data_IF_748580252753
#
_entry.id   IF_748580252753
#
_cell.length_a   1.000
_cell.length_b   1.000
_cell.length_c   1.000
_cell.angle_alpha   90.00
_cell.angle_beta   90.00
_cell.angle_gamma   90.00
#
_symmetry.space_group_name_H-M   'P 1'
#
loop_
_entity.id
_entity.type
_entity.pdbx_description
1 polymer ?
#
# COMPACT_ATOMS: atom_id res chain seq x y z
N UNK A 1 13.38 2.73 24.02
CA UNK A 1 12.83 1.85 23.29
C UNK A 1 12.20 2.27 21.95
N UNK A 2 12.65 1.96 20.74
CA UNK A 2 12.67 2.25 19.40
C UNK A 2 10.99 2.31 18.86
N UNK A 3 10.46 3.32 18.28
CA UNK A 3 9.56 3.36 17.40
C UNK A 3 8.75 2.33 16.02
N UNK A 4 8.00 2.25 15.82
CA UNK A 4 7.66 1.88 14.52
C UNK A 4 7.17 3.07 14.06
N UNK A 5 7.51 3.32 13.22
CA UNK A 5 6.82 4.66 12.72
C UNK A 5 6.62 4.43 11.01
N UNK A 6 5.39 4.03 10.63
CA UNK A 6 4.71 4.20 9.38
C UNK A 6 4.34 5.50 8.88
N UNK A 7 4.35 5.85 7.36
CA UNK A 7 3.85 6.95 6.93
C UNK A 7 2.94 6.65 5.76
N UNK A 8 1.39 7.19 5.34
CA UNK A 8 0.86 6.75 4.34
C UNK A 8 -0.22 8.04 4.01
N UNK A 9 -1.03 7.51 2.58
CA UNK A 9 -1.43 8.64 2.44
C UNK A 9 -2.56 8.18 1.36
N UNK A 10 -3.75 8.75 0.79
CA UNK A 10 -4.12 8.09 -0.76
C UNK A 10 -3.09 8.99 -1.35
N UNK A 11 -3.34 8.02 -2.58
CA UNK A 11 -2.46 8.36 -4.14
C UNK A 11 -2.23 9.40 -4.37
N UNK A 12 -0.99 10.19 -4.27
CA UNK A 12 -0.50 11.54 -4.54
C UNK A 12 -0.53 12.00 -3.68
N UNK A 13 -0.98 12.14 -1.91
CA UNK A 13 -1.24 12.51 -1.12
C UNK A 13 0.26 13.82 -0.95
N UNK A 14 1.77 12.86 -1.28
CA UNK A 14 3.04 13.35 -0.62
C UNK A 14 3.46 12.45 0.77
N UNK A 15 2.83 11.18 0.60
CA UNK A 15 3.59 10.76 2.05
C UNK A 15 5.05 10.68 1.66
N UNK A 16 6.02 10.09 0.54
CA UNK A 16 6.87 10.27 0.21
C UNK A 16 8.02 11.28 1.26
N UNK A 17 7.36 12.44 1.01
CA UNK A 17 8.30 13.35 1.49
C UNK A 17 8.33 13.48 2.88
N UNK A 18 7.53 13.46 3.85
CA UNK A 18 7.33 12.68 5.38
C UNK A 18 8.30 11.73 5.16
N UNK A 19 7.91 10.74 4.86
CA UNK A 19 9.54 9.37 4.57
C UNK A 19 10.90 9.98 4.60
N UNK A 20 11.01 11.19 3.23
CA UNK A 20 12.17 11.72 3.36
C UNK A 20 12.53 12.73 4.44
N UNK A 21 11.38 13.41 5.26
CA UNK A 21 11.85 14.46 6.37
C UNK A 21 12.46 13.13 7.67
N UNK A 22 11.50 12.21 7.62
CA UNK A 22 11.63 11.61 9.07
C UNK A 22 13.32 10.62 8.70
N UNK A 23 13.54 10.60 7.56
CA UNK A 23 15.11 9.89 7.37
C UNK A 23 16.23 11.01 7.36
N UNK A 24 15.81 12.22 7.86
CA UNK A 24 17.15 13.24 8.17
C UNK A 24 17.17 13.24 9.79
N UNK A 25 16.38 11.85 10.08
CA UNK A 25 16.44 12.09 11.50
C UNK A 25 17.75 10.32 11.46
N UNK A 26 18.99 10.77 12.36
CA UNK A 26 20.10 9.79 12.08
C UNK A 26 19.35 8.97 13.40
N UNK A 27 18.84 8.74 13.82
CA UNK A 27 17.91 7.42 15.11
C UNK A 27 16.83 6.88 13.79
N UNK A 28 16.94 7.31 13.41
CA UNK A 28 15.35 6.57 12.28
C UNK A 28 16.02 5.48 11.29
N UNK A 29 16.08 4.63 11.37
CA UNK A 29 16.32 3.39 9.89
C UNK A 29 14.99 3.17 9.17
N UNK A 30 15.60 3.91 7.94
CA UNK A 30 14.74 3.34 6.68
C UNK A 30 14.07 1.95 6.32
N UNK A 31 14.41 0.97 6.96
CA UNK A 31 14.45 -0.06 6.47
C UNK A 31 15.67 -0.51 4.92
N UNK A 32 15.11 -1.35 4.35
CA UNK A 32 15.96 -1.75 3.03
C UNK A 32 15.30 -0.55 2.10
N UNK A 33 16.23 0.28 1.37
CA UNK A 33 16.05 1.24 0.43
C UNK A 33 16.74 -0.03 -0.85
N UNK A 34 15.64 -0.39 -1.65
CA UNK A 34 15.99 -0.54 -2.82
C UNK A 34 16.62 0.33 -4.17
N UNK A 35 16.73 -0.18 -5.34
CA UNK A 35 17.79 0.57 -6.00
C UNK A 35 17.07 1.84 -6.77
N UNK A 36 15.29 1.61 -6.65
CA UNK A 36 14.60 2.67 -7.01
C UNK A 36 13.74 3.60 -5.58
N UNK A 37 14.65 3.67 -5.00
CA UNK A 37 14.44 4.42 -3.83
C UNK A 37 13.35 4.44 -2.41
N UNK A 38 12.36 3.63 -2.80
CA UNK A 38 11.53 3.14 -1.69
C UNK A 38 11.00 1.65 -1.61
N UNK A 39 10.42 0.87 -0.48
CA UNK A 39 9.64 0.00 -0.75
C UNK A 39 8.74 0.07 0.17
N UNK A 40 7.74 -0.51 -0.34
CA UNK A 40 6.45 -0.19 0.20
C UNK A 40 5.93 -2.09 1.24
N UNK A 41 5.53 -1.66 2.54
CA UNK A 41 5.13 -2.49 3.35
C UNK A 41 4.05 -3.30 2.68
N UNK A 42 3.28 -4.33 2.05
CA UNK A 42 1.70 -4.72 1.38
C UNK A 42 1.29 -5.89 2.19
N UNK A 43 1.64 -6.02 3.58
CA UNK A 43 1.68 -7.79 3.65
C UNK A 43 0.22 -7.46 4.40
N UNK A 44 0.00 -6.31 4.62
CA UNK A 44 -1.29 -5.93 5.43
C UNK A 44 -2.62 -6.19 4.86
N UNK A 45 -2.36 -5.78 3.62
CA UNK A 45 -3.32 -4.88 2.53
C UNK A 45 -4.25 -5.23 1.32
N UNK A 46 -2.64 -5.90 0.86
CA UNK A 46 -2.80 -6.79 -0.45
C UNK A 46 -4.34 -7.78 -0.52
N UNK A 47 -4.66 -7.71 -1.46
CA UNK A 47 -5.98 -8.72 -1.50
C UNK A 47 -5.11 -10.30 -1.37
N UNK A 48 -5.59 -11.29 -0.38
CA UNK A 48 -4.86 -12.35 -0.03
C UNK A 48 -3.93 -11.86 1.40
N UNK A 49 -4.13 -10.51 1.28
CA UNK A 49 -2.88 -10.52 2.81
C UNK A 49 -3.98 -10.42 4.62
N UNK A 50 -3.33 -10.05 5.35
CA UNK A 50 -3.87 -10.54 6.71
C UNK A 50 -5.60 -10.12 7.14
N UNK A 51 -5.46 -8.36 6.24
CA UNK A 51 -6.90 -7.99 6.70
C UNK A 51 -7.95 -9.04 5.97
N UNK A 52 -7.55 -9.74 4.46
CA UNK A 52 -8.58 -10.61 3.73
C UNK A 52 -9.25 -11.44 4.66
N UNK A 53 -7.68 -11.92 5.31
CA UNK A 53 -7.71 -13.52 5.91
C UNK A 53 -8.76 -13.07 7.55
N UNK A 54 -8.55 -11.76 8.19
CA UNK A 54 -9.38 -11.75 9.15
C UNK A 54 -11.17 -11.45 8.59
N UNK A 55 -11.84 -10.81 7.51
CA UNK A 55 -12.68 -10.41 6.95
C UNK A 55 -13.59 -11.93 6.45
N UNK A 56 -12.53 -12.72 6.29
CA UNK A 56 -12.87 -14.23 5.56
C UNK A 56 -12.87 -14.82 7.01
N UNK A 57 -12.19 -15.01 7.92
CA UNK A 57 -12.09 -15.68 9.57
C UNK A 57 -12.86 -15.17 10.46
N UNK A 58 -12.99 -14.26 10.18
CA UNK A 58 -14.11 -13.38 11.78
C UNK A 58 -15.57 -13.03 11.40
N UNK A 59 -15.82 -13.14 9.48
CA UNK A 59 -16.58 -12.47 9.46
C UNK A 59 -17.63 -13.47 8.62
N UNK A 60 -19.17 -14.23 8.93
CA UNK A 60 -19.61 -15.18 8.23
C UNK A 60 -18.48 -16.46 7.81
N UNK A 61 -17.35 -17.01 8.97
CA UNK A 61 -16.63 -18.30 8.51
C UNK A 61 -17.59 -19.22 7.97
N UNK A 62 -17.29 -20.44 7.26
CA UNK A 62 -17.44 -21.98 7.31
C UNK A 62 -16.16 -22.47 6.63
N UNK A 63 -16.37 -23.62 6.44
CA UNK A 63 -15.48 -24.75 6.08
C UNK A 63 -15.00 -24.47 4.72
N UNK A 64 -15.66 -23.51 3.84
CA UNK A 64 -15.07 -23.58 2.06
C UNK A 64 -14.01 -21.94 2.39
N UNK A 65 -15.04 -20.59 3.02
CA UNK A 65 -14.20 -19.85 3.12
C UNK A 65 -12.76 -19.77 4.27
N UNK A 66 -12.90 -20.49 4.99
CA UNK A 66 -11.64 -20.51 5.74
C UNK A 66 -10.73 -21.22 4.59
N UNK A 67 -10.99 -22.46 4.37
CA UNK A 67 -9.85 -22.93 3.13
C UNK A 67 -9.25 -22.08 2.25
N UNK A 68 -10.48 -21.37 1.87
CA UNK A 68 -10.04 -20.77 0.36
C UNK A 68 -8.98 -19.56 1.32
N UNK A 69 -9.87 -18.95 2.31
CA UNK A 69 -8.59 -17.98 2.63
C UNK A 69 -7.38 -18.08 3.14
N UNK A 70 -6.73 -19.19 4.11
CA UNK A 70 -5.96 -19.55 4.44
C UNK A 70 -4.93 -20.04 3.15
N UNK A 71 -5.36 -20.59 2.34
CA UNK A 71 -4.62 -20.96 0.77
C UNK A 71 -4.27 -19.74 0.06
N UNK A 72 -5.69 -18.68 -0.16
CA UNK A 72 -5.39 -17.24 -1.11
C UNK A 72 -4.00 -16.74 -0.17
N UNK A 73 -4.45 -16.69 1.44
CA UNK A 73 -3.39 -16.00 1.99
C UNK A 73 -1.65 -16.73 2.21
N UNK A 74 -1.49 -17.81 2.28
CA UNK A 74 -0.20 -18.58 1.86
C UNK A 74 0.20 -18.26 0.56
N UNK A 75 -0.68 -17.91 -0.32
CA UNK A 75 -0.31 -17.85 -1.81
C UNK A 75 0.18 -16.66 -1.93
N UNK A 76 -0.33 -15.38 -1.53
CA UNK A 76 0.11 -14.12 -1.68
C UNK A 76 1.46 -14.12 -0.58
N UNK A 77 1.22 -14.70 0.55
CA UNK A 77 2.42 -14.56 0.95
C UNK A 77 3.57 -15.34 0.48
N UNK A 78 2.99 -16.18 0.00
CA UNK A 78 4.76 -16.83 -0.67
C UNK A 78 4.77 -16.20 -2.27
N UNK A 79 4.15 -15.84 -2.24
CA UNK A 79 4.15 -14.73 -4.08
C UNK A 79 5.06 -13.39 -3.70
N UNK A 80 5.00 -12.99 -2.42
CA UNK A 80 5.88 -11.57 -2.11
C UNK A 80 6.65 -12.56 -1.88
N UNK A 81 6.75 -13.30 -0.25
CA UNK A 81 8.47 -13.80 -0.56
C UNK A 81 9.43 -14.44 -1.47
N UNK A 82 9.12 -14.54 -2.90
CA UNK A 82 9.21 -15.13 -3.93
C UNK A 82 9.42 -13.92 -4.74
N UNK A 83 9.17 -13.26 -5.23
CA UNK A 83 9.01 -12.37 -6.35
C UNK A 83 9.53 -10.87 -6.30
N UNK A 84 10.26 -10.35 -7.10
CA UNK A 84 10.17 -8.98 -6.75
C UNK A 84 9.68 -8.02 -7.61
N UNK A 85 8.63 -7.30 -7.21
CA UNK A 85 7.59 -6.26 -7.63
C UNK A 85 8.71 -4.91 -7.62
N UNK A 86 10.02 -4.69 -7.48
CA UNK A 86 10.17 -3.48 -7.80
C UNK A 86 10.30 -2.71 -6.41
N UNK A 87 9.30 -2.36 -6.13
CA UNK A 87 9.26 -1.23 -4.69
C UNK A 87 8.42 -2.11 -3.52
N UNK A 88 8.25 -3.61 -3.66
CA UNK A 88 7.91 -4.49 -3.18
C UNK A 88 8.02 -6.39 -2.70
N UNK A 89 8.08 -7.01 -1.76
CA UNK A 89 8.12 -8.51 -2.12
C UNK A 89 9.64 -8.39 -2.07
N UNK A 90 10.06 -9.83 -2.21
CA UNK A 90 11.76 -9.89 -2.35
C UNK A 90 12.57 -10.62 -0.55
N UNK A 91 11.21 -11.55 -0.14
CA UNK A 91 11.50 -11.18 1.22
C UNK A 91 12.98 -12.56 1.41
N UNK A 92 12.76 -13.63 0.91
CA UNK A 92 13.57 -14.73 0.74
C UNK A 92 15.21 -14.13 0.29
N UNK A 93 15.15 -12.98 -0.90
CA UNK A 93 16.34 -12.84 -1.19
C UNK A 93 16.85 -11.68 -0.17
N UNK A 94 16.24 -11.22 1.06
CA UNK A 94 16.65 -9.96 1.86
C UNK A 94 16.64 -10.80 2.92
N UNK A 95 16.05 -11.69 3.48
CA UNK A 95 16.01 -12.43 4.79
C UNK A 95 16.35 -13.76 5.05
N UNK A 96 16.23 -14.74 3.81
CA UNK A 96 15.88 -16.34 3.67
C UNK A 96 15.28 -16.21 4.04
N UNK A 97 14.38 -17.40 4.73
CA UNK A 97 14.08 -18.43 4.92
C UNK A 97 12.75 -17.64 6.47
N UNK A 98 12.99 -16.69 6.66
CA UNK A 98 12.91 -15.95 8.46
C UNK A 98 11.32 -15.87 7.77
N UNK A 99 10.46 -15.21 6.85
CA UNK A 99 9.42 -14.60 6.05
C UNK A 99 8.24 -16.22 6.40
N UNK A 100 8.82 -16.84 5.48
CA UNK A 100 8.17 -18.26 5.03
C UNK A 100 8.11 -18.79 6.55
N UNK A 101 9.07 -18.89 7.27
CA UNK A 101 8.73 -19.41 8.74
C UNK A 101 7.60 -19.10 9.50
N UNK A 102 7.86 -17.27 9.45
CA UNK A 102 7.00 -16.88 10.42
C UNK A 102 5.52 -17.33 10.18
N UNK A 103 5.14 -17.04 8.07
CA UNK A 103 3.94 -17.23 7.95
C UNK A 103 3.09 -18.55 7.86
N UNK A 104 4.26 -19.54 7.98
CA UNK A 104 3.56 -21.49 8.16
C UNK A 104 3.86 -21.24 9.74
N UNK A 105 3.89 -21.06 11.21
CA UNK A 105 3.77 -20.73 12.03
C UNK A 105 2.41 -19.99 12.37
N UNK A 106 2.22 -18.60 11.83
CA UNK A 106 1.01 -18.14 11.68
C UNK A 106 -0.04 -18.77 11.57
N UNK A 107 -0.08 -19.67 10.21
CA UNK A 107 -1.07 -20.42 9.73
C UNK A 107 -1.40 -21.40 11.09
N UNK A 108 -0.06 -21.94 11.54
CA UNK A 108 -0.30 -23.26 12.67
C UNK A 108 -0.75 -22.42 13.92
N UNK A 109 -0.72 -21.64 14.38
CA UNK A 109 -1.51 -21.01 15.33
C UNK A 109 -2.62 -20.53 15.17
N UNK A 110 -3.28 -20.49 14.23
CA UNK A 110 -4.49 -20.41 13.48
C UNK A 110 -5.21 -21.51 13.68
N UNK A 111 -4.80 -22.98 14.43
CA UNK A 111 -5.33 -24.14 14.62
C UNK A 111 -6.28 -24.89 13.59
N UNK A 112 -5.62 -25.13 12.27
CA UNK A 112 -6.45 -25.49 11.25
C UNK A 112 -6.60 -26.91 11.57
N UNK A 113 -8.21 -27.68 10.96
CA UNK A 113 -8.46 -28.88 11.05
C UNK A 113 -8.13 -29.31 9.45
N UNK A 114 -7.10 -30.41 9.48
CA UNK A 114 -7.26 -30.90 8.10
C UNK A 114 -8.05 -31.69 7.67
N UNK A 115 -9.17 -31.44 6.43
CA UNK A 115 -10.64 -32.49 6.24
C UNK A 115 -9.92 -32.58 4.79
N UNK A 116 -10.42 -33.92 4.65
CA UNK A 116 -10.03 -35.12 3.42
C UNK A 116 -11.63 -34.48 2.29
N UNK A 117 -12.06 -33.56 1.97
CA UNK A 117 -13.33 -33.01 1.36
C UNK A 117 -13.02 -32.37 0.46
N UNK A 118 -13.59 -32.50 -0.38
CA UNK A 118 -13.80 -32.21 -1.73
C UNK A 118 -15.17 -31.12 -2.11
N UNK A 119 -14.78 -29.58 -2.32
CA UNK A 119 -15.42 -28.54 -2.97
C UNK A 119 -15.55 -28.16 -3.87
N UNK A 120 -16.38 -27.00 -4.65
CA UNK A 120 -16.66 -26.44 -5.86
C UNK A 120 -14.81 -26.03 -6.24
N UNK A 121 -14.50 -25.24 -5.22
CA UNK A 121 -13.22 -24.63 -6.03
C UNK A 121 -12.17 -25.39 -6.24
N UNK A 122 -11.86 -26.91 -5.69
CA UNK A 122 -11.14 -27.96 -5.36
C UNK A 122 -11.40 -28.92 -6.88
N UNK A 123 -12.47 -28.77 -7.36
CA UNK A 123 -12.95 -29.34 -8.43
C UNK A 123 -12.55 -28.98 -9.62
N UNK A 124 -12.89 -27.32 -9.45
CA UNK A 124 -12.67 -26.86 -10.67
C UNK A 124 -10.86 -26.85 -11.15
N UNK A 125 -10.65 -26.33 -10.40
CA UNK A 125 -8.56 -26.62 -10.34
C UNK A 125 -8.34 -28.03 -10.94
N UNK A 126 -8.98 -29.15 -10.69
CA UNK A 126 -8.96 -30.40 -11.21
C UNK A 126 -9.64 -30.47 -12.69
N UNK A 127 -10.48 -29.73 -12.69
CA UNK A 127 -11.24 -30.18 -14.23
C UNK A 127 -10.45 -29.41 -15.51
N UNK A 128 -9.63 -28.16 -15.00
CA UNK A 128 -8.80 -27.10 -16.11
C UNK A 128 -7.46 -27.46 -15.61
N UNK A 129 -6.74 -29.09 -15.72
CA UNK A 129 -5.29 -29.07 -15.36
C UNK A 129 -5.33 -30.32 -16.17
N UNK A 130 -5.20 -30.38 -17.60
CA UNK A 130 -5.02 -31.55 -18.75
C UNK A 130 -3.90 -32.05 -18.37
N UNK A 131 -2.59 -31.80 -17.93
CA UNK A 131 -1.73 -32.98 -17.61
C UNK A 131 -1.96 -33.76 -15.71
N UNK A 132 -3.42 -33.55 -15.29
CA UNK A 132 -3.85 -34.72 -14.22
C UNK A 132 -4.77 -35.20 -15.22
N UNK A 133 -5.41 -35.03 -16.31
CA UNK A 133 -6.46 -35.79 -16.84
C UNK A 133 -6.02 -37.86 -16.77
N UNK A 134 -4.48 -38.06 -17.77
CA UNK A 134 -4.32 -39.16 -17.68
C UNK A 134 -4.26 -40.04 -16.23
N UNK A 135 -3.51 -39.18 -15.51
CA UNK A 135 -2.92 -39.68 -13.89
C UNK A 135 -4.93 -39.80 -13.13
N UNK A 136 -5.22 -39.25 -13.74
CA UNK A 136 -6.59 -39.26 -13.37
C UNK A 136 -7.58 -40.96 -13.46
N UNK A 137 -7.23 -40.95 -15.06
CA UNK A 137 -7.96 -42.07 -15.75
C UNK A 137 -7.59 -43.52 -15.90
N UNK A 138 -6.29 -43.05 -14.96
CA UNK A 138 -5.67 -44.64 -14.73
C UNK A 138 -5.85 -44.83 -13.29
N UNK A 139 -6.03 -43.84 -12.98
CA UNK A 139 -6.39 -44.13 -10.73
C UNK A 139 -8.31 -44.58 -11.20
N UNK A 140 -8.89 -44.29 -11.74
CA UNK A 140 -10.13 -44.83 -12.28
C UNK A 140 -10.19 -46.29 -12.35
N UNK A 141 -9.48 -46.69 -14.07
CA UNK A 141 -8.52 -48.41 -13.80
C UNK A 141 -8.58 -49.09 -12.90
N UNK A 142 -7.83 -48.35 -12.24
CA UNK A 142 -7.94 -48.95 -11.05
C UNK A 142 -8.18 -49.60 -9.98
N UNK A 143 -9.07 -48.46 -9.48
CA UNK A 143 -10.15 -48.28 -8.54
C UNK A 143 -11.28 -48.44 -8.47
N UNK A 144 -11.88 -48.79 -10.10
CA UNK A 144 -13.54 -48.80 -10.17
C UNK A 144 -13.98 -48.13 -9.90
N UNK A 145 -13.42 -46.89 -10.07
CA UNK A 145 -14.59 -45.78 -9.83
C UNK A 145 -15.15 -44.93 -10.83
N UNK A 146 -16.16 -44.62 -10.60
CA UNK A 146 -16.84 -43.33 -11.84
C UNK A 146 -15.94 -42.22 -11.84
N UNK A 147 -15.57 -41.93 -13.42
CA UNK A 147 -15.13 -40.52 -14.00
C UNK A 147 -16.19 -39.79 -14.52
N UNK A 148 -16.20 -38.81 -14.16
CA UNK A 148 -17.30 -37.39 -15.23
C UNK A 148 -16.36 -36.67 -15.79
N UNK A 149 -16.91 -37.28 -17.12
CA UNK A 149 -16.00 -36.72 -18.33
C UNK A 149 -15.96 -35.12 -18.96
N UNK A 150 -17.26 -34.78 -18.91
CA UNK A 150 -17.62 -33.18 -19.08
C UNK A 150 -18.39 -32.23 -18.16
N UNK A 151 -17.47 -31.90 -17.36
CA UNK A 151 -17.70 -31.15 -16.43
C UNK A 151 -17.72 -30.84 -15.20
N UNK A 152 -17.46 -32.34 -14.26
CA UNK A 152 -17.65 -32.01 -12.84
C UNK A 152 -16.82 -32.79 -12.02
N UNK A 153 -16.30 -34.26 -11.83
CA UNK A 153 -15.60 -34.46 -11.38
C UNK A 153 -14.92 -35.81 -12.08
N UNK A 154 -13.76 -35.76 -11.62
CA UNK A 154 -13.14 -36.81 -12.58
C UNK A 154 -12.58 -37.83 -11.64
N UNK A 155 -12.00 -37.53 -10.30
CA UNK A 155 -11.93 -38.09 -9.38
C UNK A 155 -11.98 -37.49 -7.96
N UNK A 156 -12.61 -38.00 -6.89
CA UNK A 156 -12.23 -37.71 -5.44
C UNK A 156 -11.46 -37.95 -4.39
N UNK A 157 -10.67 -38.82 -4.42
CA UNK A 157 -9.28 -38.87 -3.74
C UNK A 157 -7.89 -39.82 -4.63
N UNK A 158 -7.16 -40.06 -4.48
CA UNK A 158 -6.05 -39.18 -3.56
C UNK A 158 -5.84 -37.78 -3.97
N UNK A 159 -6.35 -36.98 -5.24
CA UNK A 159 -5.20 -36.02 -5.87
C UNK A 159 -5.86 -34.79 -5.70
N UNK A 160 -7.03 -34.31 -4.71
CA UNK A 160 -7.68 -33.58 -4.35
C UNK A 160 -6.55 -33.01 -2.23
N UNK A 161 -6.61 -32.08 -2.72
CA UNK A 161 -5.67 -31.73 -1.60
C UNK A 161 -6.09 -31.69 -0.34
N UNK A 162 -5.63 -31.52 0.82
CA UNK A 162 -6.57 -31.46 2.36
C UNK A 162 -7.11 -30.35 1.96
N UNK A 163 -8.21 -29.74 2.50
CA UNK A 163 -9.18 -28.82 3.44
C UNK A 163 -8.26 -27.80 4.31
N UNK A 164 -7.38 -26.82 4.82
CA UNK A 164 -7.65 -26.36 5.96
C UNK A 164 -8.22 -25.22 6.61
N UNK A 165 -9.30 -25.80 7.36
CA UNK A 165 -10.52 -25.02 8.04
C UNK A 165 -9.75 -24.56 9.76
N UNK A 166 -10.28 -23.66 9.50
CA UNK A 166 -10.00 -22.51 10.90
C UNK A 166 -11.17 -22.12 11.48
N UNK A 167 -11.33 -21.82 12.72
CA UNK A 167 -12.46 -21.27 13.47
C UNK A 167 -11.93 -20.41 14.56
N UNK A 168 -11.02 -19.67 14.33
CA UNK A 168 -10.62 -19.02 15.66
C UNK A 168 -11.56 -17.85 16.52
N UNK A 169 -11.73 -17.68 17.33
CA UNK A 169 -11.74 -16.27 17.95
C UNK A 169 -11.31 -14.92 17.78
N UNK A 170 -11.90 -14.13 18.08
CA UNK A 170 -11.33 -12.71 17.76
C UNK A 170 -9.97 -12.65 18.59
N UNK A 171 -9.88 -13.07 19.71
CA UNK A 171 -9.02 -12.90 20.86
C UNK A 171 -7.66 -13.79 20.04
N UNK A 172 -7.74 -14.89 19.82
CA UNK A 172 -6.97 -15.79 19.22
C UNK A 172 -6.48 -15.20 17.72
N UNK A 173 -7.47 -14.76 16.91
CA UNK A 173 -6.74 -14.30 15.71
C UNK A 173 -6.11 -13.34 16.18
N UNK A 174 -6.64 -11.69 16.65
CA UNK A 174 -5.45 -10.56 16.97
C UNK A 174 -4.00 -11.07 17.98
N UNK A 175 -4.27 -12.15 18.50
CA UNK A 175 -2.98 -12.57 19.35
C UNK A 175 -2.04 -13.05 18.49
N UNK A 176 -2.42 -13.87 17.60
CA UNK A 176 -1.63 -14.85 16.36
C UNK A 176 -1.01 -13.30 15.66
N UNK A 177 -1.91 -12.61 15.13
CA UNK A 177 -1.66 -11.43 13.85
C UNK A 177 -0.70 -10.45 14.32
N UNK A 178 -1.25 -9.76 15.62
CA UNK A 178 -0.66 -9.16 16.31
C UNK A 178 1.93 -9.84 15.93
N UNK A 179 1.47 -10.75 16.79
CA UNK A 179 2.91 -11.58 16.85
C UNK A 179 3.46 -11.67 15.29
N UNK A 180 2.71 -11.91 14.37
CA UNK A 180 3.25 -12.25 12.85
C UNK A 180 3.69 -10.68 12.31
N UNK A 181 3.17 -9.69 12.37
CA UNK A 181 2.85 -8.21 12.18
C UNK A 181 4.21 -7.67 13.19
N UNK A 182 4.17 -8.66 14.29
CA UNK A 182 5.67 -7.89 15.20
C UNK A 182 6.81 -8.66 14.56
N UNK A 183 6.92 -10.12 14.65
CA UNK A 183 8.02 -10.14 13.74
C UNK A 183 8.47 -9.94 12.24
N UNK A 184 7.54 -9.61 11.47
CA UNK A 184 7.84 -8.78 10.08
C UNK A 184 8.24 -7.51 10.17
N UNK A 185 7.97 -6.60 11.19
CA UNK A 185 8.36 -5.58 11.58
C UNK A 185 9.98 -5.58 12.13
N UNK A 186 9.60 -6.67 12.48
CA UNK A 186 11.17 -7.01 13.07
C UNK A 186 12.62 -7.30 12.65
N UNK A 187 12.03 -7.79 11.27
CA UNK A 187 12.94 -8.28 10.02
C UNK A 187 13.54 -6.86 9.53
N UNK A 188 12.60 -5.58 9.83
CA UNK A 188 13.55 -4.94 9.02
C UNK A 188 14.24 -3.32 9.86
N UNK A 189 14.35 -4.28 11.40
CA UNK A 189 15.26 -3.47 12.40
C UNK A 189 16.69 -3.06 11.63
N UNK A 190 17.12 -1.71 11.62
CA UNK A 190 18.52 -1.57 11.95
C UNK A 190 19.38 -1.82 13.30
N UNK A 191 20.14 -2.69 13.37
CA UNK A 191 20.78 -2.38 14.74
C UNK A 191 21.40 -1.27 15.09
N UNK A 192 21.94 -0.15 14.35
CA UNK A 192 22.35 1.14 15.03
C UNK A 192 21.14 2.10 15.14
N UNK A 193 20.02 1.65 14.73
CA UNK A 193 19.15 2.95 14.70
C UNK A 193 17.82 2.31 15.61
N UNK A 194 17.63 3.66 16.46
CA UNK A 194 16.40 2.80 17.19
C UNK A 194 14.78 3.00 16.86
N UNK A 195 14.95 3.60 15.57
CA UNK A 195 13.09 3.58 15.34
C UNK A 195 13.53 3.26 13.97
N UNK A 196 12.35 2.30 13.52
CA UNK A 196 12.18 1.89 12.26
C UNK A 196 11.13 2.47 11.11
N UNK A 197 11.38 3.01 10.10
CA UNK A 197 10.21 3.70 9.29
C UNK A 197 9.74 2.81 8.50
N UNK A 198 8.32 2.84 7.83
CA UNK A 198 7.62 1.76 6.98
C UNK A 198 6.20 3.12 5.92
N UNK A 199 7.07 2.67 4.98
CA UNK A 199 5.90 3.22 3.86
C UNK A 199 4.87 2.53 3.76
N UNK A 200 3.69 3.03 3.67
CA UNK A 200 2.25 2.54 3.61
C UNK A 200 2.08 0.88 4.58
N UNK A 201 2.54 0.73 5.25
CA UNK A 201 2.39 -0.23 6.06
C UNK A 201 1.08 -1.16 6.57
N UNK A 202 0.29 0.32 6.99
CA UNK A 202 -1.01 0.54 7.43
C UNK A 202 -1.85 1.38 6.32
N UNK A 203 -2.91 1.29 5.13
CA UNK A 203 -3.07 2.38 4.49
C UNK A 203 -3.81 3.69 5.49
N UNK A 204 -4.29 4.72 5.22
CA UNK A 204 -5.55 5.59 5.69
C UNK A 204 -6.39 4.73 6.10
N UNK A 205 -7.60 4.24 5.09
CA UNK A 205 -8.74 3.55 4.68
C UNK A 205 -8.81 2.39 5.57
N UNK A 206 -7.60 1.73 6.72
CA UNK A 206 -7.55 0.94 7.02
C UNK A 206 -6.78 1.04 8.67
N UNK A 207 -7.43 2.43 9.03
CA UNK A 207 -6.12 2.92 9.91
C UNK A 207 -7.17 2.71 11.59
N UNK A 208 -8.27 2.19 11.26
CA UNK A 208 -8.90 2.08 12.45
C UNK A 208 -9.00 0.73 12.82
N UNK A 209 -8.14 -0.43 11.74
CA UNK A 209 -7.61 -1.81 12.75
C UNK A 209 -5.99 -1.57 13.50
N UNK A 210 -5.70 -0.22 13.49
CA UNK A 210 -4.20 -0.32 14.08
C UNK A 210 -4.68 -0.54 15.66
N UNK A 211 -5.86 -0.10 16.29
CA UNK A 211 -5.72 -0.80 17.84
C UNK A 211 -5.37 -2.20 17.80
N UNK A 212 -6.21 -3.09 16.80
CA UNK A 212 -6.22 -4.66 17.21
C UNK A 212 -4.58 -5.08 16.65
N UNK A 213 -4.09 -4.66 16.10
CA UNK A 213 -2.66 -4.85 15.18
C UNK A 213 -1.26 -4.21 15.70
N UNK A 214 -1.66 -3.58 16.29
CA UNK A 214 -0.13 -2.68 17.07
C UNK A 214 -0.24 -2.19 18.68
N UNK A 215 0.79 -2.71 18.68
CA UNK A 215 1.15 -1.69 20.25
C UNK A 215 1.17 -0.51 20.70
N UNK A 216 1.85 0.28 21.46
CA UNK A 216 2.03 1.60 21.95
C UNK A 216 3.02 2.10 21.34
N UNK A 217 4.08 1.28 20.64
CA UNK A 217 5.31 1.52 20.12
C UNK A 217 5.00 2.23 18.41
N UNK A 218 4.09 1.82 18.03
CA UNK A 218 3.50 2.43 16.59
C UNK A 218 3.02 3.71 16.66
N UNK A 219 3.39 4.05 15.66
CA UNK A 219 2.98 5.21 15.24
C UNK A 219 2.69 5.58 13.96
N UNK A 220 1.51 5.85 13.35
CA UNK A 220 1.01 6.20 12.15
C UNK A 220 0.71 7.85 11.85
N UNK A 221 1.51 8.23 10.67
CA UNK A 221 1.16 9.24 10.03
C UNK A 221 0.53 9.45 8.73
N UNK A 222 -0.59 10.38 8.63
CA UNK A 222 -1.46 10.11 7.56
C UNK A 222 -1.00 11.63 7.14
N UNK A 223 -1.05 11.40 5.68
CA UNK A 223 -0.55 12.48 4.79
C UNK A 223 -2.45 12.70 3.80
N UNK A 224 -2.54 13.77 4.32
CA UNK A 224 -3.78 14.37 2.92
C UNK A 224 -2.64 15.66 2.12
N UNK A 225 -3.61 15.67 1.57
CA UNK A 225 -3.27 16.96 0.40
C UNK A 225 -4.49 17.76 -0.23
N UNK A 226 -4.06 18.88 -0.86
CA UNK A 226 -5.24 19.51 -1.69
C UNK A 226 -6.01 18.71 -2.88
N UNK A 227 -7.36 18.48 -2.99
CA UNK A 227 -7.73 17.96 -4.08
C UNK A 227 -7.61 18.09 -4.76
N UNK A 228 -7.83 19.61 -5.51
CA UNK A 228 -7.32 19.99 -7.09
C UNK A 228 -5.52 19.98 -7.70
N UNK A 229 -4.98 19.65 -6.45
CA UNK A 229 -3.80 18.85 -7.19
C UNK A 229 -3.89 17.77 -6.76
N UNK A 230 -4.24 16.69 -6.53
CA UNK A 230 -4.21 15.34 -6.60
C UNK A 230 -5.08 14.82 -7.89
N UNK A 231 -6.30 16.18 -8.74
CA UNK A 231 -6.91 15.67 -9.83
C UNK A 231 -5.84 16.08 -10.54
N UNK A 232 -5.31 17.13 -10.85
CA UNK A 232 -4.60 17.42 -11.56
C UNK A 232 -3.03 16.83 -12.14
N UNK A 233 -2.98 16.08 -10.81
CA UNK A 233 -1.66 15.05 -11.09
C UNK A 233 -2.36 14.04 -11.45
N UNK A 234 -3.75 13.66 -11.30
CA UNK A 234 -3.77 12.57 -11.87
C UNK A 234 -4.25 12.30 -12.92
N UNK A 235 -4.81 13.64 -14.47
CA UNK A 235 -5.50 13.50 -15.02
C UNK A 235 -4.39 14.16 -16.04
N UNK A 236 -3.73 14.97 -15.80
CA UNK A 236 -2.78 15.88 -16.34
C UNK A 236 -1.28 15.33 -16.63
N UNK A 237 -0.61 15.07 -15.44
CA UNK A 237 0.75 14.80 -15.18
C UNK A 237 1.25 13.46 -15.31
N UNK A 238 0.49 12.23 -14.30
CA UNK A 238 1.17 11.18 -14.40
C UNK A 238 0.94 10.57 -15.47
N UNK A 239 -0.53 10.67 -16.74
CA UNK A 239 -0.12 9.82 -17.31
C UNK A 239 1.32 9.93 -18.45
N UNK A 240 0.90 11.70 -18.42
CA UNK A 240 2.43 11.90 -19.91
C UNK A 240 3.97 11.21 -18.98
N UNK A 241 4.08 10.84 -17.68
CA UNK A 241 5.22 10.10 -17.55
C UNK A 241 4.87 8.44 -17.31
N UNK A 242 4.16 8.04 -17.77
CA UNK A 242 3.61 6.94 -17.78
C UNK A 242 3.37 6.19 -16.44
N UNK A 243 2.66 6.94 -15.47
CA UNK A 243 2.28 6.53 -14.39
C UNK A 243 0.70 6.22 -14.24
N UNK A 244 0.46 6.86 -15.14
CA UNK A 244 -0.91 6.09 -15.76
C UNK A 244 -2.18 7.17 -14.36
N UNK A 245 -3.54 6.92 -15.05
CA UNK A 245 -4.23 7.64 -13.71
C UNK A 245 -4.73 6.45 -12.68
N UNK A 246 -4.71 6.36 -11.61
CA UNK A 246 -5.32 6.06 -10.24
C UNK A 246 -6.77 6.53 -9.55
N UNK A 247 -7.30 7.46 -10.10
CA UNK A 247 -8.27 8.05 -9.78
C UNK A 247 -9.16 8.21 -11.42
N UNK A 248 -10.39 8.47 -11.51
CA UNK A 248 -11.59 8.76 -12.86
C UNK A 248 -10.63 10.36 -13.02
N UNK A 249 -10.99 10.61 -14.42
CA UNK A 249 -10.18 11.87 -15.43
C UNK A 249 -11.43 12.00 -15.49
N UNK A 250 -12.63 11.99 -15.51
CA UNK A 250 -14.12 13.08 -15.49
C UNK A 250 -14.03 13.32 -14.02
N UNK A 251 -14.43 14.61 -14.23
CA UNK A 251 -14.22 15.73 -13.05
C UNK A 251 -15.54 15.21 -12.07
N UNK A 252 -17.17 14.88 -12.82
CA UNK A 252 -17.71 14.45 -11.81
C UNK A 252 -17.60 13.08 -11.49
N UNK A 253 -17.47 12.09 -12.34
CA UNK A 253 -17.09 10.96 -11.80
C UNK A 253 -16.11 11.26 -10.27
N UNK A 254 -15.11 11.84 -10.76
CA UNK A 254 -13.53 11.68 -9.44
C UNK A 254 -14.77 12.50 -8.43
N UNK A 255 -15.29 13.87 -8.13
CA UNK A 255 -16.59 14.31 -7.25
C UNK A 255 -17.00 13.12 -6.50
N UNK A 256 -18.05 12.57 -7.56
CA UNK A 256 -18.58 11.51 -7.04
C UNK A 256 -17.54 9.92 -5.73
N UNK A 257 -16.70 9.77 -7.08
CA UNK A 257 -15.71 9.09 -6.27
C UNK A 257 -15.10 9.13 -5.05
N UNK A 258 -14.48 11.03 -4.97
CA UNK A 258 -13.65 11.12 -4.10
C UNK A 258 -14.66 11.44 -2.74
N UNK A 259 -15.90 11.86 -2.80
CA UNK A 259 -17.00 11.70 -1.87
C UNK A 259 -17.19 10.10 -1.51
N UNK A 260 -17.67 9.13 -1.98
CA UNK A 260 -17.43 7.71 -1.90
C UNK A 260 -16.00 7.11 -1.36
N UNK A 261 -15.33 7.62 -1.51
CA UNK A 261 -14.17 6.91 -0.66
C UNK A 261 -13.64 7.37 0.51
N UNK A 262 -14.02 8.81 0.59
CA UNK A 262 -13.80 9.29 2.26
C UNK A 262 -14.96 8.86 2.82
N UNK A 263 -15.66 8.67 2.84
CA UNK A 263 -17.38 8.49 2.94
C UNK A 263 -17.13 6.80 3.92
N UNK A 264 -15.99 5.97 3.02
CA UNK A 264 -15.49 4.64 3.36
C UNK A 264 -14.72 4.53 4.48
N UNK A 265 -13.70 5.80 4.47
CA UNK A 265 -12.58 5.42 5.42
C UNK A 265 -13.26 6.15 6.64
N UNK A 266 -13.13 4.88 7.80
CA UNK A 266 -13.71 4.90 9.19
C UNK A 266 -12.32 5.78 9.86
N UNK A 267 -13.01 6.46 10.41
CA UNK A 267 -12.70 7.62 11.39
C UNK A 267 -12.29 6.99 12.20
N UNK A 268 -10.50 7.30 12.81
CA UNK A 268 -10.37 6.55 14.13
C UNK A 268 -9.57 6.90 15.01
N UNK A 269 -10.30 7.76 16.39
CA UNK A 269 -9.48 8.52 17.04
C UNK A 269 -8.43 7.78 18.30
N UNK A 270 -7.17 7.82 17.56
CA UNK A 270 -6.36 7.15 18.00
C UNK A 270 -4.68 8.04 18.24
N UNK A 271 -4.62 8.07 19.56
CA UNK A 271 -3.30 8.98 20.05
C UNK A 271 -1.64 8.84 19.11
N UNK A 272 -2.16 7.52 18.76
CA UNK A 272 -1.14 7.02 17.96
C UNK A 272 -0.96 7.22 16.42
N UNK A 273 -2.00 8.19 15.77
CA UNK A 273 -2.54 8.67 14.37
C UNK A 273 -2.28 10.16 14.90
N UNK A 274 -1.53 10.68 13.71
CA UNK A 274 -1.27 11.92 13.32
C UNK A 274 -1.51 12.46 11.46
N UNK A 275 -2.97 13.19 11.78
CA UNK A 275 -2.98 13.52 10.23
C UNK A 275 -2.30 14.90 10.41
N UNK A 276 -1.57 14.98 8.94
CA UNK A 276 -1.29 16.40 8.16
C UNK A 276 -1.28 16.80 7.09
N UNK A 277 -1.64 17.81 6.54
CA UNK A 277 -1.37 18.04 5.32
C UNK A 277 -0.42 18.25 4.41
N UNK A 278 0.28 17.99 3.27
CA UNK A 278 1.56 17.80 2.39
C UNK A 278 1.75 19.29 2.03
N UNK A 279 0.94 20.58 2.54
CA UNK A 279 1.27 21.47 2.14
C UNK A 279 1.72 22.19 3.14
N UNK A 280 1.11 22.25 4.71
CA UNK A 280 1.67 22.22 5.92
C UNK A 280 3.43 22.26 6.07
N UNK A 281 3.88 20.62 5.51
CA UNK A 281 5.02 21.09 5.74
C UNK A 281 5.88 21.44 4.90
N UNK A 282 5.05 22.72 3.91
CA UNK A 282 5.66 23.47 2.91
C UNK A 282 5.68 25.40 3.66
N UNK A 283 4.13 25.33 4.10
CA UNK A 283 4.11 26.55 4.34
C UNK A 283 4.20 26.86 5.67
N UNK A 284 4.03 26.18 6.40
CA UNK A 284 4.32 25.70 7.71
C UNK A 284 5.05 24.57 8.32
N UNK A 285 6.30 24.86 7.64
CA UNK A 285 7.09 23.71 7.84
C UNK A 285 7.75 23.52 9.45
N UNK A 286 8.03 24.56 10.37
CA UNK A 286 8.21 24.84 11.75
C UNK A 286 7.28 24.37 12.54
N UNK A 287 6.38 24.27 12.09
CA UNK A 287 5.03 23.85 12.92
C UNK A 287 5.00 23.01 12.90
N UNK A 288 5.00 22.32 11.94
CA UNK A 288 4.49 20.76 11.46
C UNK A 288 5.14 20.04 11.77
N UNK A 289 6.42 20.03 11.70
CA UNK A 289 7.52 19.56 12.25
C UNK A 289 7.94 19.18 13.37
N UNK A 290 7.74 19.91 14.43
CA UNK A 290 7.17 20.36 15.68
C UNK A 290 6.55 19.20 16.19
N UNK A 291 5.05 19.36 15.18
CA UNK A 291 4.18 18.23 15.46
C UNK A 291 4.03 16.90 15.18
N UNK A 292 5.11 16.69 14.21
CA UNK A 292 5.89 15.10 13.81
C UNK A 292 7.02 14.71 14.75
N UNK A 293 7.67 15.28 15.41
CA UNK A 293 8.78 15.27 16.28
C UNK A 293 8.01 14.44 17.94
N UNK A 294 7.15 15.66 17.88
CA UNK A 294 6.06 14.98 19.11
C UNK A 294 5.19 13.85 19.16
N UNK A 295 4.65 14.19 18.01
CA UNK A 295 4.27 12.66 17.96
C UNK A 295 5.05 11.50 17.97
N UNK A 296 6.11 11.29 17.27
CA UNK A 296 7.19 10.38 16.94
C UNK A 296 8.28 10.03 18.34
N UNK A 297 8.14 11.22 19.38
CA UNK A 297 9.05 11.37 20.05
C UNK A 297 10.78 11.57 19.69
N UNK A 298 10.59 12.15 18.78
CA UNK A 298 11.99 12.69 17.97
C UNK A 298 12.37 14.04 18.65
N UNK A 299 13.86 14.32 18.88
CA UNK A 299 14.65 15.12 19.50
C UNK A 299 14.83 16.40 18.22
N UNK A 300 14.96 17.60 18.54
CA UNK A 300 15.30 18.38 17.25
C UNK A 300 16.95 18.24 17.23
N UNK A 301 17.80 17.84 18.13
CA UNK A 301 18.82 17.85 17.90
C UNK A 301 19.38 16.10 17.48
N UNK A 302 18.41 15.11 16.50
CA UNK A 302 18.53 13.83 16.19
C UNK A 302 18.01 14.19 14.85
N UNK A 303 18.22 15.69 14.43
CA UNK A 303 17.73 16.27 12.62
C UNK A 303 19.38 16.49 11.99
N UNK A 304 20.41 15.44 12.01
CA UNK A 304 21.50 15.49 11.65
C UNK A 304 21.49 16.12 10.40
N UNK A 305 20.73 15.80 9.60
CA UNK A 305 20.57 15.91 8.09
C UNK A 305 19.91 16.64 7.45
N UNK A 306 19.23 17.95 8.20
CA UNK A 306 18.67 18.88 7.34
C UNK A 306 18.06 19.13 5.87
N UNK A 307 17.21 18.94 5.72
CA UNK A 307 17.25 19.63 4.27
C UNK A 307 18.07 18.85 3.48
N UNK A 308 18.46 17.66 3.31
CA UNK A 308 19.09 16.82 2.62
C UNK A 308 18.41 15.91 1.81
N UNK A 309 17.38 15.38 2.73
CA UNK A 309 16.63 14.78 1.73
C UNK A 309 14.80 15.48 1.07
N UNK A 310 14.40 16.21 2.36
CA UNK A 310 13.34 16.50 2.08
C UNK A 310 13.63 18.29 2.19
N UNK A 311 13.63 19.06 0.82
CA UNK A 311 13.23 20.60 0.78
C UNK A 311 11.87 20.87 0.82
N UNK A 312 11.39 22.20 1.65
CA UNK A 312 10.25 22.71 1.24
C UNK A 312 10.20 23.67 -0.10
N UNK A 313 11.43 24.65 -0.23
CA UNK A 313 12.34 25.25 -1.10
C UNK A 313 11.50 24.26 -2.76
N UNK A 314 12.43 23.09 -2.39
CA UNK A 314 11.26 21.90 -3.57
C UNK A 314 10.18 21.70 -4.00
N UNK A 315 9.79 21.33 -2.89
CA UNK A 315 8.48 20.88 -3.03
C UNK A 315 7.35 21.50 -3.05
N UNK A 316 7.38 23.34 -2.99
CA UNK A 316 6.53 24.24 -2.96
C UNK A 316 5.57 24.13 -4.71
N UNK A 317 7.46 23.64 -5.49
CA UNK A 317 6.70 23.69 -7.15
C UNK A 317 5.89 22.47 -6.99
N UNK A 318 5.62 21.07 -6.31
CA UNK A 318 4.25 20.43 -6.51
C UNK A 318 3.01 20.82 -6.00
N UNK A 319 2.75 21.80 -5.05
CA UNK A 319 1.59 22.48 -5.15
C UNK A 319 0.84 23.31 -5.61
N UNK A 320 -0.13 23.98 -5.53
CA UNK A 320 -1.22 24.84 -6.80
C UNK A 320 -1.20 24.22 -7.62
N UNK A 321 -0.58 23.20 -8.23
CA UNK A 321 -0.64 23.08 -10.00
C UNK A 321 -1.60 23.08 -10.44
N UNK A 322 -3.03 23.04 -10.02
CA UNK A 322 -4.39 23.35 -10.56
C UNK A 322 -4.25 24.92 -11.26
N UNK A 323 -3.56 25.79 -10.94
CA UNK A 323 -3.14 27.21 -11.39
C UNK A 323 -2.30 27.58 -12.74
N UNK A 324 -1.73 26.28 -12.63
CA UNK A 324 -0.32 26.09 -14.34
C UNK A 324 -0.90 26.15 -15.46
N UNK A 325 -2.60 25.88 -15.48
CA UNK A 325 -3.41 25.78 -16.79
C UNK A 325 -4.62 26.35 -16.82
N UNK A 326 -4.93 27.72 -17.26
CA UNK A 326 -6.04 28.29 -17.62
C UNK A 326 -7.24 26.92 -18.33
N UNK A 327 -7.01 26.30 -19.14
CA UNK A 327 -8.07 25.30 -19.17
C UNK A 327 -8.44 24.29 -18.53
N UNK A 328 -7.94 23.90 -17.39
CA UNK A 328 -8.20 23.40 -16.40
C UNK A 328 -9.09 24.25 -15.59
N UNK A 329 -9.37 25.87 -15.54
CA UNK A 329 -9.93 26.57 -14.72
C UNK A 329 -11.86 25.71 -14.48
N UNK A 330 -12.31 25.49 -15.42
CA UNK A 330 -13.82 25.04 -15.08
C UNK A 330 -13.88 23.63 -14.25
N UNK A 331 -12.72 22.72 -14.38
CA UNK A 331 -12.99 21.56 -13.64
C UNK A 331 -12.62 21.65 -12.50
N UNK A 332 -11.14 22.72 -11.95
CA UNK A 332 -11.04 23.11 -10.53
C UNK A 332 -11.87 23.79 -9.83
N UNK A 333 -12.73 24.41 -10.75
CA UNK A 333 -14.17 25.64 -10.04
C UNK A 333 -15.53 24.67 -9.45
N UNK A 334 -15.32 23.69 -10.18
CA UNK A 334 -16.64 22.61 -9.83
C UNK A 334 -15.89 21.81 -8.81
N UNK A 335 -14.79 21.27 -8.44
CA UNK A 335 -13.75 20.56 -7.64
C UNK A 335 -14.34 21.77 -6.10
N UNK A 336 -13.85 22.97 -6.22
CA UNK A 336 -13.92 23.67 -5.20
C UNK A 336 -15.17 24.03 -4.81
N UNK A 337 -15.94 24.00 -5.53
CA UNK A 337 -18.14 23.97 -5.43
C UNK A 337 -18.18 23.13 -4.75
N UNK A 338 -18.02 21.32 -5.23
CA UNK A 338 -18.40 20.43 -4.58
C UNK A 338 -18.06 19.73 -3.77
N UNK A 339 -16.56 20.37 -3.55
CA UNK A 339 -15.46 18.96 -2.55
C UNK A 339 -14.42 20.23 -1.20
N UNK A 340 -15.06 21.59 -1.07
CA UNK A 340 -14.31 22.54 -0.74
C UNK A 340 -13.84 22.37 1.09
N UNK A 341 -14.43 21.02 1.53
CA UNK A 341 -13.91 20.90 2.44
C UNK A 341 -12.42 19.97 2.41
N UNK A 342 -12.13 19.33 0.85
CA UNK A 342 -10.59 18.93 0.94
C UNK A 342 -9.79 19.62 0.20
N UNK A 343 -10.20 21.46 0.00
CA UNK A 343 -9.58 21.95 -0.29
C UNK A 343 -8.48 22.55 0.63
N UNK A 344 -7.35 23.02 0.01
CA UNK A 344 -6.30 23.80 1.21
C UNK A 344 -6.12 24.94 1.01
N UNK A 345 -6.28 25.98 1.93
CA UNK A 345 -6.14 27.75 2.22
C UNK A 345 -4.85 27.74 2.23
N UNK A 346 -4.51 28.04 0.91
CA UNK A 346 -3.13 28.60 0.73
C UNK A 346 -3.02 29.90 1.07
N UNK A 347 -1.89 30.10 1.62
CA UNK A 347 -1.21 31.78 2.36
C UNK A 347 -0.84 32.49 1.30
N UNK A 348 -0.71 32.00 0.13
CA UNK A 348 -0.02 32.67 -1.08
C UNK A 348 -0.09 32.13 -2.24
N UNK A 349 -0.26 32.50 -3.40
CA UNK A 349 -0.40 31.91 -4.71
C UNK A 349 1.64 31.77 -4.72
N UNK A 350 1.55 30.30 -5.53
CA UNK A 350 2.68 29.88 -5.93
C UNK A 350 2.89 29.77 -7.20
N UNK A 351 4.10 30.91 -7.80
CA UNK A 351 4.48 30.51 -9.19
C UNK A 351 5.24 29.86 -10.02
N UNK A 352 4.82 28.65 -9.92
CA UNK A 352 5.78 27.61 -10.39
C UNK A 352 5.38 27.15 -11.84
N UNK A 353 6.66 27.13 -12.91
CA UNK A 353 6.88 26.64 -14.37
C UNK A 353 6.57 25.28 -13.83
N UNK A 354 5.26 24.75 -15.11
CA UNK A 354 5.89 23.24 -15.00
C UNK A 354 6.95 22.37 -15.45
N UNK A 355 7.40 23.09 -15.89
CA UNK A 355 9.14 22.54 -16.54
C UNK A 355 10.07 22.27 -14.97
N UNK A 356 9.72 23.06 -13.77
CA UNK A 356 9.93 22.66 -12.71
C UNK A 356 9.58 21.47 -11.53
N UNK A 357 7.99 21.41 -12.02
CA UNK A 357 7.99 20.21 -11.10
C UNK A 357 9.19 18.88 -11.31
N UNK A 358 9.01 18.31 -10.20
CA UNK A 358 9.30 16.62 -9.96
C UNK A 358 10.69 16.50 -10.26
N UNK A 359 11.59 18.20 -10.26
CA UNK A 359 12.93 18.18 -9.91
C UNK A 359 13.87 17.40 -8.54
N UNK A 360 13.56 16.05 -8.44
CA UNK A 360 13.76 15.16 -7.55
C UNK A 360 15.65 15.10 -7.84
N UNK A 361 16.27 15.39 -7.32
CA UNK A 361 17.80 15.39 -7.24
C UNK A 361 18.39 14.03 -7.31
N UNK A 362 17.46 13.22 -6.99
CA UNK A 362 17.84 11.14 -6.37
C UNK A 362 18.12 10.35 -7.41
N UNK A 363 17.30 11.14 -8.81
CA UNK A 363 17.18 10.48 -9.91
C UNK A 363 18.27 11.16 -11.04
N UNK A 364 19.67 10.77 -11.26
CA UNK A 364 20.32 11.20 -12.29
C UNK A 364 19.86 10.80 -13.54
N UNK A 365 18.75 9.46 -13.45
CA UNK A 365 18.17 8.72 -14.73
C UNK A 365 16.55 9.09 -14.73
N UNK A 366 16.21 11.06 -13.93
CA UNK A 366 14.97 11.36 -14.48
C UNK A 366 15.23 12.38 -15.05
N UNK A 367 16.34 12.97 -15.30
CA UNK A 367 16.69 14.16 -16.30
C UNK A 367 16.33 13.95 -17.46
N UNK A 368 16.20 12.64 -17.89
CA UNK A 368 15.63 12.46 -19.17
C UNK A 368 14.31 11.93 -19.42
N UNK A 369 13.86 11.88 -18.51
CA UNK A 369 12.47 11.51 -18.49
C UNK A 369 11.44 13.40 -18.24
N UNK A 370 12.12 13.87 -17.57
CA UNK A 370 11.58 15.49 -17.64
C UNK A 370 11.82 16.04 -18.66
N UNK A 371 12.93 15.83 -19.41
CA UNK A 371 13.30 16.66 -20.82
C UNK A 371 12.03 16.05 -21.57
N UNK A 372 11.86 14.59 -21.61
CA UNK A 372 10.74 14.06 -22.71
C UNK A 372 9.62 14.75 -21.84
N UNK A 373 8.89 14.40 -20.86
CA UNK A 373 7.96 15.44 -20.57
C UNK A 373 7.57 16.66 -21.21
N UNK A 374 8.84 17.80 -21.08
CA UNK A 374 8.80 19.01 -21.53
C UNK A 374 8.80 19.57 -22.69
N UNK A 375 9.44 18.03 -23.48
CA UNK A 375 9.67 18.12 -25.01
C UNK A 375 8.45 18.38 -25.54
N UNK A 376 7.46 16.95 -25.06
CA UNK A 376 6.15 16.40 -25.23
C UNK A 376 5.59 17.27 -25.14
N UNK A 377 5.11 18.33 -24.26
CA UNK A 377 4.37 19.59 -23.65
C UNK A 377 4.53 20.37 -24.98
N UNK A 378 5.97 20.71 -24.76
CA UNK A 378 5.95 22.01 -26.33
C UNK A 378 5.58 21.57 -27.40
N UNK A 379 5.81 20.41 -27.76
CA UNK A 379 5.36 19.91 -28.79
C UNK A 379 4.18 19.57 -29.23
N UNK A 380 3.04 19.23 -28.32
CA UNK A 380 1.60 19.31 -28.17
C UNK A 380 0.94 20.86 -28.40
N UNK A 381 2.09 21.74 -27.65
CA UNK A 381 1.46 23.29 -27.78
C UNK A 381 1.60 23.53 -28.96
N UNK A 382 2.99 23.16 -29.56
CA UNK A 382 2.55 23.82 -30.89
C UNK A 382 2.16 23.08 -31.99
N UNK A 383 1.55 22.12 -32.19
CA UNK A 383 0.55 21.47 -33.13
C UNK A 383 -0.72 21.59 -32.77
N UNK A 384 -0.91 22.56 -31.79
CA UNK A 384 -2.90 23.01 -31.63
C UNK A 384 -2.73 24.63 -32.05
N UNK A 385 -1.35 25.33 -32.01
CA UNK A 385 -1.88 26.47 -33.00
C UNK A 385 -1.27 26.79 -34.34
N UNK A 386 -1.05 26.00 -34.94
CA UNK A 386 -1.79 25.26 -36.37
C UNK A 386 -2.67 24.95 -36.59
#
# INVERSE_FOLDING_TARGET
>A
MGLNIAVTGYFGAGSSAVLDLLSEYSCNGTGIKNEKGGYEHVVLYQPGGIFDLEDKLLLGNDIHRADEAIRTFEKEMLRLNNNNFGWFGSYKKMFGDIFEKNMYQFIKDLHPFDIKAQYYGQCKKVIFNPAKIPVQFAAKILKGRTIYVWGRQFIRKPLVPKMQVAFPTQDEFYGNAQRFVQKYMDMFKENDKENTLFDRLLLCHNAYRLPRYFDEKFRLIIVNRDVRDVFCFNKYLWPEINAGSMYPTDVDVFIDYWRRLNRYERKCEDHRILNIQFEDLIYHYDETVKRIEKHCGLKEKQHDLLHQYFKPEKSIKNTQVYTLRKEWKEEIKLIEKELPEYCYDFPYANETDISEMFDDSRTSKSEGVIQKISNRLKNKIKRKDD
#
